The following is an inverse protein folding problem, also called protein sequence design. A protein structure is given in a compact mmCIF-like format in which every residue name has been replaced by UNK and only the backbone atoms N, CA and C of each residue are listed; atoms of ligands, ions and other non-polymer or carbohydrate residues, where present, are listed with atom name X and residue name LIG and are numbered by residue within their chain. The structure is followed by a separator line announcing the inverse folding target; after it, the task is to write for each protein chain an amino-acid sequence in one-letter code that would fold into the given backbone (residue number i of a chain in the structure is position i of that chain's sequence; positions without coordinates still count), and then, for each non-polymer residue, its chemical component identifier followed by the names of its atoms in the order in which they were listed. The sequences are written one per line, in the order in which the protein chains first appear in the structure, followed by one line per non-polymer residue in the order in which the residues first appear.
data_IF_120129852382
#
_entry.id   IF_120129852382
#
_cell.length_a   1.000
_cell.length_b   1.000
_cell.length_c   1.000
_cell.angle_alpha   90.00
_cell.angle_beta   90.00
_cell.angle_gamma   90.00
#
_symmetry.space_group_name_H-M   'P 1'
#
loop_
_entity.id
_entity.type
_entity.pdbx_description
1 polymer ?
#
# COMPACT_ATOMS: atom_id res chain seq x y z
N UNK A 1 17.08 -4.65 3.27
CA UNK A 1 16.35 -3.62 3.10
C UNK A 1 15.45 -3.19 4.49
N UNK A 2 15.17 -2.08 4.29
CA UNK A 2 14.86 -1.71 5.78
C UNK A 2 13.02 -1.95 5.67
N UNK A 3 12.56 -2.72 6.71
CA UNK A 3 10.97 -3.11 6.67
C UNK A 3 10.28 -2.11 7.13
N UNK A 4 10.69 -0.85 7.30
CA UNK A 4 10.56 0.03 7.90
C UNK A 4 9.29 0.60 6.70
N UNK A 5 10.43 1.42 6.14
CA UNK A 5 9.95 2.59 4.87
C UNK A 5 9.01 2.17 3.87
N UNK A 6 8.56 0.42 3.78
CA UNK A 6 7.57 0.27 3.16
C UNK A 6 6.21 0.05 4.03
N UNK A 7 6.60 -0.19 5.34
CA UNK A 7 5.54 -0.56 5.83
C UNK A 7 4.74 0.78 6.03
N UNK A 8 5.92 2.26 6.58
CA UNK A 8 5.11 3.44 6.47
C UNK A 8 4.73 3.76 5.14
N UNK A 9 5.09 3.76 4.07
CA UNK A 9 4.53 3.93 2.50
C UNK A 9 3.02 3.34 3.35
N UNK A 10 2.69 2.43 3.56
CA UNK A 10 1.14 1.60 3.74
C UNK A 10 0.37 2.39 4.34
N UNK A 11 1.29 2.88 5.67
CA UNK A 11 0.46 3.40 6.60
C UNK A 11 -0.32 4.78 6.51
N UNK A 12 0.98 5.42 6.03
CA UNK A 12 0.84 6.90 5.22
C UNK A 12 -0.28 7.11 4.13
N UNK A 13 -0.43 5.74 3.25
CA UNK A 13 -1.59 5.09 2.22
C UNK A 13 -2.80 5.50 2.49
N UNK A 14 -2.64 4.47 3.78
CA UNK A 14 -4.15 4.74 4.46
C UNK A 14 -4.78 5.85 5.21
N UNK A 15 -4.01 6.93 5.81
CA UNK A 15 -4.20 7.90 6.40
C UNK A 15 -4.31 9.01 5.24
N UNK A 16 -3.98 9.05 4.01
CA UNK A 16 -4.10 10.34 3.04
C UNK A 16 -5.31 9.42 2.22
N UNK A 17 -5.93 8.28 1.90
CA UNK A 17 -6.94 7.78 1.70
C UNK A 17 -7.89 8.24 2.30
N UNK A 18 -7.98 7.74 4.13
CA UNK A 18 -8.90 7.99 4.93
C UNK A 18 -9.31 9.77 5.34
N UNK A 19 -8.76 10.53 4.36
CA UNK A 19 -8.87 11.86 4.43
C UNK A 19 -9.37 12.39 3.21
N UNK A 20 -8.69 11.73 1.74
CA UNK A 20 -9.67 12.14 0.75
C UNK A 20 -10.83 11.66 0.66
N UNK A 21 -11.00 10.47 1.12
CA UNK A 21 -12.26 9.74 0.65
C UNK A 21 -13.81 10.41 1.53
N UNK A 22 -13.17 10.69 2.87
CA UNK A 22 -14.33 10.47 3.75
C UNK A 22 -14.38 12.21 3.83
N UNK A 23 -14.18 13.18 2.65
CA UNK A 23 -14.06 14.61 2.86
C UNK A 23 -14.08 15.35 3.78
N UNK A 24 -12.94 14.54 4.85
CA UNK A 24 -12.68 15.13 6.54
C UNK A 24 -12.29 16.84 5.51
N UNK A 25 -12.64 17.66 6.50
CA UNK A 25 -12.43 19.16 6.30
C UNK A 25 -11.25 19.65 7.41
N UNK A 26 -9.94 18.66 6.56
CA UNK A 26 -8.68 18.57 6.90
C UNK A 26 -7.67 19.93 5.64
N UNK A 27 -7.31 20.89 6.66
CA UNK A 27 -6.95 21.74 6.63
C UNK A 27 -5.74 21.64 4.84
N UNK A 28 -5.78 22.40 4.24
CA UNK A 28 -5.31 21.81 2.54
C UNK A 28 -3.82 21.85 2.97
N UNK A 29 -2.82 22.63 3.43
CA UNK A 29 -1.78 21.91 4.00
C UNK A 29 -1.30 21.02 4.69
N UNK A 30 -2.33 19.85 5.40
CA UNK A 30 -2.52 18.91 5.76
C UNK A 30 -2.44 17.91 4.79
N UNK A 31 -3.53 17.61 4.14
CA UNK A 31 -3.37 17.22 2.83
C UNK A 31 -2.53 16.92 1.80
N UNK A 32 -1.39 18.34 1.44
CA UNK A 32 -0.22 18.60 0.77
C UNK A 32 1.21 17.75 1.43
N UNK A 33 0.81 18.31 2.65
CA UNK A 33 1.95 17.19 3.50
C UNK A 33 2.05 15.44 3.25
N UNK A 34 0.97 15.01 3.13
CA UNK A 34 0.36 13.91 3.32
C UNK A 34 1.16 13.34 1.56
N UNK A 35 0.86 13.93 0.79
CA UNK A 35 0.93 13.82 -0.48
C UNK A 35 2.57 13.97 -0.88
N UNK A 36 3.08 14.59 -0.08
CA UNK A 36 4.08 15.01 -0.58
C UNK A 36 5.09 13.81 0.61
N UNK A 37 4.93 13.15 1.20
CA UNK A 37 5.26 12.25 2.32
C UNK A 37 5.16 10.86 1.09
N UNK A 38 3.93 11.04 0.69
CA UNK A 38 3.88 9.80 -0.03
C UNK A 38 4.82 9.49 -0.68
N UNK A 39 4.68 10.73 -1.79
CA UNK A 39 5.94 10.64 -2.91
C UNK A 39 7.37 10.29 -2.64
N UNK A 40 7.87 11.42 -1.41
CA UNK A 40 9.54 10.88 -0.64
C UNK A 40 9.25 9.68 -0.19
N UNK A 41 8.42 8.71 0.62
CA UNK A 41 8.74 7.63 0.90
C UNK A 41 8.67 6.57 -0.29
N UNK A 42 7.58 6.88 -1.31
CA UNK A 42 7.47 5.95 -2.80
C UNK A 42 9.22 6.06 -3.30
N UNK A 43 9.51 6.87 -3.04
CA UNK A 43 10.94 7.77 -4.06
C UNK A 43 11.88 6.60 -3.08
N UNK A 44 12.12 6.61 -1.67
CA UNK A 44 13.09 6.06 -0.98
C UNK A 44 12.78 4.64 -1.04
N UNK A 45 11.50 3.89 -0.92
CA UNK A 45 11.29 2.66 -0.87
C UNK A 45 11.65 1.90 -2.71
N UNK A 46 11.57 2.53 -3.66
CA UNK A 46 11.76 2.41 -5.00
C UNK A 46 13.29 2.30 -5.12
N UNK A 47 13.80 3.25 -4.50
CA UNK A 47 15.39 3.57 -4.90
C UNK A 47 15.89 2.02 -4.61
N UNK A 48 17.16 1.99 -6.22
CA UNK A 48 17.47 1.21 -6.48
C UNK A 48 17.24 -0.42 -6.82
N UNK A 49 15.61 -0.17 -6.53
CA UNK A 49 14.69 -1.69 -7.67
C UNK A 49 14.13 -1.35 -9.01
N UNK A 50 14.79 -1.75 -9.98
CA UNK A 50 13.91 -1.58 -10.99
C UNK A 50 13.08 -2.21 -11.04
N UNK A 51 12.38 -3.25 -10.69
CA UNK A 51 11.21 -4.24 -10.30
C UNK A 51 10.12 -2.95 -10.38
N UNK A 52 10.43 -2.98 -8.84
CA UNK A 52 9.82 -2.32 -7.94
C UNK A 52 9.65 -1.37 -8.53
N UNK A 53 10.05 -0.16 -8.94
CA UNK A 53 9.80 1.09 -9.56
C UNK A 53 8.66 0.93 -10.96
N UNK A 54 9.33 -0.18 -11.61
CA UNK A 54 8.50 -0.50 -12.84
C UNK A 54 6.74 -0.42 -12.28
N UNK A 55 6.88 -1.71 -11.13
CA UNK A 55 5.20 -1.84 -10.50
C UNK A 55 5.00 -0.67 -10.31
N UNK A 56 5.13 0.06 -9.68
CA UNK A 56 4.83 1.37 -9.45
C UNK A 56 4.41 2.06 -10.24
N UNK A 57 5.18 2.38 -11.55
CA UNK A 57 4.64 3.40 -12.63
C UNK A 57 3.29 2.51 -12.98
N UNK A 58 3.42 0.98 -13.61
CA UNK A 58 2.02 0.73 -14.18
C UNK A 58 1.22 0.63 -13.62
N UNK A 59 1.18 0.68 -11.97
CA UNK A 59 -0.06 0.67 -11.00
C UNK A 59 -0.53 2.43 -10.99
N UNK A 60 0.25 3.11 -11.35
CA UNK A 60 0.06 4.63 -11.11
C UNK A 60 -0.58 5.18 -12.61
N UNK A 61 -0.07 3.93 -13.53
CA UNK A 61 -0.82 4.42 -15.11
C UNK A 61 -2.30 3.93 -15.43
N UNK A 62 -2.23 2.27 -14.36
CA UNK A 62 -3.32 1.94 -14.67
C UNK A 62 -4.82 2.51 -13.53
N UNK A 63 -4.46 3.05 -12.24
CA UNK A 63 -5.22 3.47 -11.39
C UNK A 63 -6.09 4.80 -11.60
N UNK A 64 -7.05 4.60 -12.29
CA UNK A 64 -8.11 5.88 -13.11
C UNK A 64 -8.30 7.12 -12.04
N UNK A 65 -7.32 8.22 -11.84
CA UNK A 65 -7.03 9.28 -11.46
C UNK A 65 -6.05 9.98 -13.07
N UNK A 66 -5.70 9.90 -13.60
CA UNK A 66 -4.92 10.86 -14.35
C UNK A 66 -4.96 12.74 -14.53
N UNK A 67 -6.10 12.45 -14.32
CA UNK A 67 -6.48 13.99 -14.48
C UNK A 67 -6.14 14.16 -12.82
N UNK A 68 -5.37 14.05 -11.87
CA UNK A 68 -5.19 14.19 -10.41
C UNK A 68 -3.80 14.43 -10.47
N UNK A 69 -3.66 15.84 -10.22
CA UNK A 69 -1.97 16.45 -10.25
C UNK A 69 -0.65 15.44 -9.14
N UNK A 70 -1.40 14.89 -7.88
CA UNK A 70 -1.04 14.14 -7.31
C UNK A 70 -0.41 12.81 -8.34
N UNK A 71 -1.20 11.72 -9.11
CA UNK A 71 -1.32 10.85 -9.37
C UNK A 71 -0.39 10.96 -10.53
N UNK A 72 0.33 12.30 -10.97
CA UNK A 72 0.43 12.53 -12.34
C UNK A 72 1.82 12.26 -11.82
N UNK A 73 1.90 13.22 -10.30
CA UNK A 73 3.34 13.64 -9.52
C UNK A 73 4.16 11.88 -9.40
N UNK A 74 3.27 11.27 -9.13
CA UNK A 74 3.53 9.92 -9.12
C UNK A 74 4.38 9.21 -10.01
N UNK A 75 3.22 9.17 -11.02
CA UNK A 75 3.78 8.05 -12.45
C UNK A 75 4.90 8.70 -12.87
N UNK A 76 5.08 10.39 -12.77
CA UNK A 76 6.22 11.00 -12.86
C UNK A 76 7.37 10.02 -12.28
N UNK A 77 7.46 10.15 -10.76
CA UNK A 77 8.31 10.26 -10.11
C UNK A 77 8.67 8.77 -10.28
N UNK A 78 7.95 7.92 -10.43
CA UNK A 78 8.20 6.54 -10.46
C UNK A 78 8.84 5.75 -12.03
N UNK A 79 8.42 7.06 -13.47
CA UNK A 79 9.11 6.28 -14.25
C UNK A 79 10.45 7.02 -14.59
N UNK A 80 10.91 8.19 -13.49
CA UNK A 80 12.75 8.67 -13.58
C UNK A 80 13.24 7.40 -12.98
N UNK A 81 12.16 7.20 -11.20
CA UNK A 81 13.26 5.88 -11.11
C UNK A 81 13.55 4.56 -11.68
N UNK A 82 12.53 4.35 -12.69
CA UNK A 82 12.32 2.95 -13.29
C UNK A 82 13.81 3.59 -14.57
N UNK A 83 13.62 4.60 -14.90
CA UNK A 83 14.92 5.02 -16.37
C UNK A 83 16.31 4.51 -15.17
N UNK A 84 16.29 5.64 -14.21
CA UNK A 84 17.28 5.41 -13.61
C UNK A 84 18.02 4.31 -13.19
N UNK A 85 16.89 3.69 -13.17
CA UNK A 85 17.49 2.18 -12.60
C UNK A 85 17.20 0.90 -13.64
N UNK A 86 17.27 1.41 -14.68
CA UNK A 86 17.03 0.25 -16.12
C UNK A 86 18.37 -0.49 -15.99
N UNK A 87 19.61 0.11 -15.97
CA UNK A 87 20.78 -0.59 -15.72
C UNK A 87 21.02 -1.70 -14.28
N UNK A 88 20.13 -1.76 -13.99
CA UNK A 88 20.10 -2.47 -12.75
C UNK A 88 19.06 -3.60 -12.96
N UNK A 89 18.57 -3.63 -14.61
CA UNK A 89 17.44 -5.02 -14.62
C UNK A 89 17.94 -6.21 -14.66
N UNK A 90 19.64 -6.54 -14.84
CA UNK A 90 20.06 -7.26 -14.66
C UNK A 90 19.93 -8.43 -16.11
N UNK A 91 20.51 -9.56 -15.79
CA UNK A 91 20.22 -10.57 -16.83
C UNK A 91 18.97 -11.35 -17.06
N UNK A 92 18.50 -11.71 -17.88
CA UNK A 92 17.37 -12.26 -18.41
C UNK A 92 16.06 -11.80 -18.00
N UNK A 93 15.89 -9.96 -18.49
CA UNK A 93 15.41 -8.79 -17.76
C UNK A 93 13.75 -9.17 -18.34
N UNK A 94 14.24 -10.27 -19.89
CA UNK A 94 12.45 -10.54 -20.63
C UNK A 94 11.93 -11.12 -19.55
N UNK A 95 12.26 -12.50 -19.24
CA UNK A 95 11.43 -13.07 -17.94
C UNK A 95 11.12 -13.08 -16.95
N UNK A 96 11.77 -11.84 -16.48
CA UNK A 96 11.57 -11.01 -14.78
C UNK A 96 10.83 -10.20 -15.34
N UNK A 97 10.48 -9.23 -16.47
CA UNK A 97 9.54 -8.34 -16.83
C UNK A 97 8.30 -9.24 -17.08
N UNK A 98 8.26 -10.28 -17.46
CA UNK A 98 6.91 -10.96 -17.72
C UNK A 98 5.94 -11.89 -16.22
N UNK A 99 7.24 -12.14 -15.58
CA UNK A 99 6.79 -11.78 -13.90
C UNK A 99 6.49 -10.63 -12.83
N UNK A 100 6.82 -9.86 -13.57
CA UNK A 100 6.78 -8.40 -12.75
C UNK A 100 5.02 -8.19 -13.52
N UNK A 101 4.88 -8.43 -14.54
CA UNK A 101 3.67 -8.12 -15.44
C UNK A 101 2.80 -8.79 -14.60
N UNK A 102 2.84 -10.68 -14.55
CA UNK A 102 1.89 -11.04 -13.53
C UNK A 102 1.55 -10.64 -12.60
N UNK A 103 2.55 -10.53 -11.71
CA UNK A 103 2.43 -9.68 -10.22
C UNK A 103 1.75 -8.26 -10.13
N UNK A 104 1.84 -7.39 -11.91
CA UNK A 104 1.32 -6.20 -11.40
C UNK A 104 -0.17 -6.78 -11.90
N UNK A 105 -0.71 -8.18 -12.92
CA UNK A 105 -1.88 -8.41 -12.86
C UNK A 105 -2.29 -8.70 -11.52
N UNK A 106 -1.57 -9.34 -10.72
CA UNK A 106 -2.46 -10.03 -9.65
C UNK A 106 -2.71 -9.15 -8.17
N UNK A 107 -1.47 -7.79 -8.34
CA UNK A 107 -2.04 -6.85 -7.39
C UNK A 107 -3.49 -5.72 -8.22
N UNK A 108 -3.35 -6.05 -9.40
CA UNK A 108 -4.22 -5.17 -10.19
C UNK A 108 -5.84 -6.12 -9.46
N UNK A 109 -5.97 -7.01 -9.66
CA UNK A 109 -6.93 -7.90 -9.07
C UNK A 109 -7.32 -7.98 -8.07
N UNK A 110 -6.51 -7.94 -7.23
CA UNK A 110 -6.43 -7.50 -5.89
C UNK A 110 -6.89 -6.03 -5.17
N UNK A 111 -6.86 -5.18 -6.10
CA UNK A 111 -7.32 -3.61 -6.25
C UNK A 111 -8.98 -3.85 -6.95
N UNK A 112 -9.17 -4.46 -8.16
CA UNK A 112 -10.45 -4.26 -8.04
C UNK A 112 -11.25 -5.00 -7.34
N UNK A 113 -11.04 -6.26 -6.24
CA UNK A 113 -11.26 -6.76 -4.99
C UNK A 113 -11.28 -6.03 -3.69
N UNK A 114 -10.80 -4.44 -3.91
CA UNK A 114 -10.30 -3.90 -2.81
C UNK A 114 -11.71 -3.52 -1.82
N UNK A 115 -12.67 -2.92 -2.64
CA UNK A 115 -13.69 -2.47 -2.08
C UNK A 115 -14.18 -3.65 -1.51
N UNK A 116 -14.07 -4.96 -1.67
CA UNK A 116 -14.48 -5.87 -1.05
C UNK A 116 -13.36 -6.76 0.23
N UNK A 117 -12.42 -5.89 0.34
CA UNK A 117 -11.25 -6.85 1.09
C UNK A 117 -10.93 -5.59 2.03
N UNK A 118 -11.48 -4.00 1.76
CA UNK A 118 -11.31 -3.36 2.76
C UNK A 118 -12.98 -2.51 2.32
N UNK A 119 -13.87 -2.78 2.71
CA UNK A 119 -15.13 -2.14 2.60
C UNK A 119 -15.30 -0.83 3.88
N UNK A 120 -15.24 0.13 3.35
CA UNK A 120 -15.60 1.43 4.02
C UNK A 120 -16.05 1.20 5.59
N UNK A 121 -17.44 0.89 5.54
CA UNK A 121 -18.21 0.87 6.69
C UNK A 121 -17.83 0.19 7.76
N UNK A 122 -17.66 0.54 8.92
CA UNK A 122 -16.83 0.35 10.17
C UNK A 122 -18.03 -1.06 11.32
N UNK A 123 -17.45 -2.31 10.77
CA UNK A 123 -17.93 -3.11 11.51
C UNK A 123 -16.58 -4.24 12.49
N UNK A 124 -17.52 -4.95 13.25
CA UNK A 124 -16.30 -6.16 14.20
C UNK A 124 -16.39 -6.70 13.17
N UNK A 125 -16.39 -7.28 12.27
CA UNK A 125 -16.43 -8.67 11.31
C UNK A 125 -14.95 -8.23 10.42
N UNK A 126 -15.33 -6.93 9.82
CA UNK A 126 -14.17 -6.46 9.06
C UNK A 126 -12.52 -6.44 10.39
N UNK A 127 -13.10 -5.44 11.62
CA UNK A 127 -11.61 -5.42 11.87
C UNK A 127 -10.99 -7.19 12.21
N UNK A 128 -11.76 -8.28 12.60
CA UNK A 128 -11.50 -9.25 12.59
C UNK A 128 -10.91 -9.97 10.79
N UNK A 129 -11.66 -9.53 10.52
CA UNK A 129 -10.66 -9.65 8.61
C UNK A 129 -9.41 -9.66 8.43
N UNK A 130 -9.33 -8.00 8.76
CA UNK A 130 -8.34 -7.69 8.49
C UNK A 130 -6.77 -7.66 9.45
N UNK A 131 -7.54 -7.91 10.80
CA UNK A 131 -6.64 -8.61 11.43
C UNK A 131 -5.93 -10.28 11.37
N UNK A 132 -6.94 -11.04 10.98
CA UNK A 132 -6.60 -12.30 9.76
C UNK A 132 -5.83 -12.03 8.95
N UNK A 133 -5.75 -10.84 8.36
CA UNK A 133 -4.97 -10.30 7.13
C UNK A 133 -3.65 -10.41 7.75
N UNK A 134 -3.86 -9.29 8.54
CA UNK A 134 -2.52 -9.11 8.59
C UNK A 134 -1.43 -10.23 9.92
N UNK A 135 -1.90 -10.67 10.01
CA UNK A 135 -1.50 -12.47 11.14
C UNK A 135 -0.75 -13.09 10.05
N UNK A 136 -1.60 -13.44 8.36
CA UNK A 136 -1.52 -14.11 7.48
C UNK A 136 -0.54 -13.61 6.77
N UNK A 137 -0.40 -12.48 6.35
CA UNK A 137 0.66 -11.56 6.00
C UNK A 137 2.04 -11.34 7.03
N UNK A 138 1.84 -11.29 8.33
CA UNK A 138 3.11 -11.62 8.66
C UNK A 138 3.82 -13.07 9.13
N UNK A 139 2.73 -14.22 8.73
CA UNK A 139 3.12 -15.53 8.59
C UNK A 139 3.84 -15.53 7.24
N UNK A 140 3.80 -14.94 6.55
CA UNK A 140 4.40 -14.97 5.25
C UNK A 140 5.25 -14.29 5.05
N UNK A 141 5.89 -13.20 5.72
CA UNK A 141 6.55 -12.55 5.83
C UNK A 141 7.52 -13.42 6.71
N UNK A 142 6.98 -13.86 7.51
CA UNK A 142 8.77 -14.72 8.71
C UNK A 142 8.51 -16.38 7.65
N UNK A 143 8.33 -16.66 7.05
CA UNK A 143 8.05 -17.75 5.95
C UNK A 143 9.08 -17.52 4.85
N UNK A 144 9.17 -16.29 4.49
CA UNK A 144 10.24 -15.51 3.38
C UNK A 144 11.54 -16.36 3.19
N UNK A 145 12.13 -16.67 4.03
CA UNK A 145 13.62 -16.80 3.93
C UNK A 145 13.29 -18.30 3.49
N UNK A 146 12.33 -19.09 3.86
CA UNK A 146 12.08 -20.14 3.08
C UNK A 146 11.98 -20.75 1.77
N UNK A 147 11.79 -19.10 0.78
CA UNK A 147 12.08 -19.07 -0.04
C UNK A 147 13.21 -19.11 -0.98
N UNK A 148 14.16 -19.06 0.23
CA UNK A 148 15.42 -18.88 -0.29
C UNK A 148 16.16 -20.42 -0.28
N UNK A 149 15.45 -21.38 0.16
CA UNK A 149 15.40 -22.40 -0.14
C UNK A 149 15.00 -23.17 -1.10
N UNK A 150 14.14 -23.07 -1.90
CA UNK A 150 13.47 -23.11 -3.13
C UNK A 150 14.20 -22.48 -3.84
N UNK A 151 15.49 -21.74 -3.67
CA UNK A 151 16.33 -20.62 -5.11
C UNK A 151 15.14 -20.01 -5.91
N UNK A 152 14.38 -19.40 -5.33
CA UNK A 152 13.54 -18.52 -5.68
C UNK A 152 14.23 -16.92 -5.77
N UNK A 153 14.35 -16.45 -6.80
CA UNK A 153 15.06 -15.52 -7.27
C UNK A 153 14.86 -14.01 -6.88
N UNK A 154 16.12 -13.73 -6.25
CA UNK A 154 15.78 -12.47 -5.83
C UNK A 154 15.29 -11.31 -5.97
N UNK A 155 15.57 -10.62 -7.42
CA UNK A 155 14.93 -10.36 -8.43
C UNK A 155 12.76 -9.96 -8.08
N UNK A 156 12.61 -11.18 -7.78
CA UNK A 156 11.07 -11.50 -7.35
C UNK A 156 10.34 -10.92 -6.13
N UNK A 157 11.30 -11.64 -5.63
CA UNK A 157 11.28 -12.31 -3.99
C UNK A 157 10.78 -10.18 -2.91
N UNK A 158 11.94 -9.45 -3.91
CA UNK A 158 12.34 -8.35 -2.97
C UNK A 158 10.95 -7.01 -3.10
N UNK A 159 10.42 -7.25 -4.48
CA UNK A 159 9.23 -6.19 -4.95
C UNK A 159 7.80 -6.56 -4.10
N UNK A 160 7.99 -8.27 -3.72
CA UNK A 160 6.40 -9.40 -3.26
C UNK A 160 6.65 -8.14 -1.83
N UNK A 161 7.64 -8.74 -1.58
CA UNK A 161 8.02 -8.60 0.07
C UNK A 161 7.73 -7.23 0.49
N UNK A 162 8.39 -5.74 0.09
CA UNK A 162 8.01 -4.33 -0.24
C UNK A 162 6.24 -4.03 -0.22
N UNK A 163 5.52 -4.96 -1.30
CA UNK A 163 4.18 -4.78 -1.55
C UNK A 163 3.37 -5.58 -0.64
N UNK A 164 3.85 -6.92 0.28
CA UNK A 164 3.12 -7.09 1.35
C UNK A 164 3.62 -6.53 2.94
N UNK A 165 4.48 -5.78 2.99
CA UNK A 165 4.85 -4.96 3.75
C UNK A 165 4.31 -3.25 3.99
N UNK A 166 3.97 -2.99 2.77
CA UNK A 166 2.75 -1.82 2.17
C UNK A 166 1.48 -2.08 2.71
N UNK A 167 0.69 -3.66 2.33
CA UNK A 167 -0.52 -3.56 2.55
C UNK A 167 -0.35 -4.11 4.06
N UNK A 168 0.53 -4.61 4.60
CA UNK A 168 0.36 -4.58 5.95
C UNK A 168 0.57 -3.30 7.24
N UNK A 169 1.11 -2.15 6.44
CA UNK A 169 1.16 -1.19 7.29
C UNK A 169 -0.42 -0.30 6.75
N UNK A 170 -0.78 -0.48 5.33
CA UNK A 170 -2.21 0.01 5.32
C UNK A 170 -3.17 -0.87 6.07
N UNK A 171 -3.56 -1.75 5.93
CA UNK A 171 -4.01 -2.82 6.90
C UNK A 171 -3.89 -2.40 8.20
N UNK A 172 -2.91 -2.72 9.34
CA UNK A 172 -2.92 -2.01 10.53
C UNK A 172 -3.24 -1.00 11.04
N UNK A 173 -2.61 0.36 10.04
CA UNK A 173 -3.30 1.50 10.64
C UNK A 173 -4.70 1.63 9.93
N UNK A 174 -5.69 0.65 9.29
CA UNK A 174 -7.42 0.52 8.74
C UNK A 174 -7.53 0.27 10.25
N UNK A 175 -7.04 -0.75 10.82
CA UNK A 175 -7.56 -1.67 11.88
C UNK A 175 -7.61 -0.47 13.22
N UNK A 176 -6.66 -0.10 13.44
CA UNK A 176 -6.38 1.21 14.55
C UNK A 176 -7.22 2.02 14.04
N UNK A 177 -7.51 2.69 13.15
CA UNK A 177 -8.40 3.63 13.08
C UNK A 177 -9.66 3.34 13.11
N UNK A 178 -10.10 2.24 13.08
CA UNK A 178 -11.70 1.03 12.95
C UNK A 178 -11.89 1.25 14.63
N UNK A 179 -11.32 0.87 15.14
CA UNK A 179 -11.35 0.76 16.25
C UNK A 179 -11.39 1.74 17.38
N UNK A 180 -10.51 3.04 16.76
CA UNK A 180 -11.15 4.06 17.26
C UNK A 180 -12.32 4.39 16.96
N UNK A 181 -12.82 4.56 15.80
CA UNK A 181 -13.86 4.61 15.43
C UNK A 181 -15.42 4.11 16.06
N UNK A 182 -15.38 2.84 16.19
CA UNK A 182 -15.86 2.36 16.77
C UNK A 182 -16.25 2.37 18.31
N UNK A 183 -15.16 2.93 19.17
CA UNK A 183 -15.20 2.84 20.37
C UNK A 183 -15.66 4.40 21.05
N UNK A 184 -15.11 5.29 19.86
CA UNK A 184 -16.05 6.91 20.03
C UNK A 184 -17.31 6.85 19.59
N UNK A 185 -18.04 6.15 18.51
CA UNK A 185 -19.23 6.06 17.89
C UNK A 185 -20.20 5.28 18.86
N UNK A 186 -19.93 4.41 19.46
CA UNK A 186 -20.22 4.13 20.71
C UNK A 186 -20.72 4.49 21.88
N UNK A 187 -19.50 5.65 22.34
CA UNK A 187 -19.69 6.46 23.54
C UNK A 187 -20.52 7.69 23.20
N UNK A 188 -20.76 8.09 21.54
CA UNK A 188 -21.81 9.28 21.49
C UNK A 188 -23.32 8.64 21.60
N UNK A 189 -23.71 7.55 21.31
CA UNK A 189 -24.87 6.96 21.15
C UNK A 189 -25.46 6.24 22.74
N UNK A 190 -24.30 6.22 23.43
CA UNK A 190 -24.66 5.93 25.18
C UNK A 190 -24.98 7.28 25.60
N UNK A 191 -24.28 8.00 25.35
CA UNK A 191 -24.24 9.50 25.94
C UNK A 191 -25.72 10.34 25.13
N UNK A 192 -26.50 9.89 24.80
CA UNK A 192 -27.39 10.79 23.49
C UNK A 192 -28.91 10.14 24.58
N UNK A 193 -28.43 8.62 24.46
CA UNK A 193 -29.82 7.67 25.57
C UNK A 193 -29.52 7.99 27.01
N UNK A 194 -28.62 8.68 27.75
CA UNK A 194 -28.85 8.82 28.96
C UNK A 194 -29.30 10.31 29.06
N UNK A 195 -29.29 11.12 28.19
CA UNK A 195 -29.99 12.15 27.62
C UNK A 195 -31.42 12.29 27.77
N UNK A 196 -32.62 11.60 27.09
CA UNK A 196 -33.52 11.01 27.15
C UNK A 196 -34.44 10.50 28.27
#
# INVERSE_FOLDING_TARGET
MDYLLPYLLGGITKVYDDISDKEVSAHPGIVESFKSSLIALLTMVSMDDFYFSFTCILLALYNCGIDNPFWESIAAASALITIRNISYAGDNVIFKLLLTILAVVAFSIGAIFEDRLFPEEVSVEKIFFRVLLIIGISIVIFLFPLLDTFHFPEFSKAPIKKGMLIMHGYASVSVITMIYLLYYSGSSLEELNRKK
#
